data_IF_755585233398
#
_entry.id   IF_755585233398
#
_cell.length_a   1.000
_cell.length_b   1.000
_cell.length_c   1.000
_cell.angle_alpha   90.00
_cell.angle_beta   90.00
_cell.angle_gamma   90.00
#
_symmetry.space_group_name_H-M   'P 1'
#
loop_
_entity.id
_entity.type
_entity.pdbx_description
1 polymer ?
#
# COMPACT_ATOMS: atom_id res chain seq x y z
N UNK A 1 17.15 -23.93 9.23
CA UNK A 1 16.75 -22.37 10.03
C UNK A 1 15.73 -22.39 9.17
N UNK A 2 14.24 -22.10 9.68
CA UNK A 2 12.94 -21.23 9.11
C UNK A 2 12.97 -20.45 8.77
N UNK A 3 13.14 -19.68 7.64
CA UNK A 3 13.08 -18.23 7.71
C UNK A 3 12.26 -17.46 7.93
N UNK A 4 11.64 -16.30 8.41
CA UNK A 4 10.85 -15.50 9.08
C UNK A 4 10.30 -15.00 8.07
N UNK A 5 8.66 -14.97 8.29
CA UNK A 5 7.71 -14.45 7.43
C UNK A 5 7.76 -12.94 7.59
N UNK A 6 7.40 -12.19 6.71
CA UNK A 6 7.18 -10.84 6.54
C UNK A 6 5.75 -10.49 5.82
N UNK A 7 4.91 -9.45 6.38
CA UNK A 7 4.25 -8.83 5.90
C UNK A 7 4.26 -7.44 6.07
N UNK A 8 4.00 -6.28 4.89
CA UNK A 8 3.35 -5.26 4.62
C UNK A 8 2.42 -4.78 4.63
N UNK A 9 2.08 -3.83 5.36
CA UNK A 9 0.62 -2.96 5.17
C UNK A 9 0.90 -1.27 4.36
N UNK A 10 0.28 -1.48 3.64
CA UNK A 10 0.15 -0.18 2.42
C UNK A 10 -1.01 0.70 3.08
N UNK A 11 -0.73 2.33 3.02
CA UNK A 11 -1.54 3.01 3.37
C UNK A 11 -1.87 2.98 4.85
N UNK A 12 -0.83 2.45 5.90
CA UNK A 12 -0.45 1.58 6.91
C UNK A 12 -1.40 2.63 7.88
N UNK A 13 -1.41 3.85 8.40
CA UNK A 13 -1.03 4.92 9.09
C UNK A 13 -0.34 4.62 10.55
N UNK A 14 -0.71 4.92 11.45
CA UNK A 14 0.00 4.52 12.91
C UNK A 14 -0.10 3.34 13.21
N UNK A 15 -1.20 2.94 12.58
CA UNK A 15 -0.86 1.10 13.27
C UNK A 15 -1.13 -0.09 12.10
N UNK A 16 0.04 -0.45 11.49
CA UNK A 16 -0.13 -1.33 10.45
C UNK A 16 -0.59 -2.62 10.81
N UNK A 17 -1.83 -3.23 10.06
CA UNK A 17 -1.97 -4.31 10.19
C UNK A 17 -0.98 -5.44 9.49
N UNK A 18 -1.28 -6.66 9.98
CA UNK A 18 -1.07 -7.84 9.74
C UNK A 18 -1.73 -9.14 9.80
N UNK A 19 -2.56 -9.29 8.59
CA UNK A 19 -4.09 -10.22 8.66
C UNK A 19 -3.39 -11.52 8.25
N UNK A 20 -2.38 -11.99 8.29
CA UNK A 20 -1.99 -13.22 7.94
C UNK A 20 -1.00 -13.63 8.83
N UNK A 21 -1.07 -12.82 10.57
CA UNK A 21 -0.08 -13.49 11.48
C UNK A 21 1.32 -13.71 11.11
N UNK A 22 1.96 -12.64 9.83
CA UNK A 22 3.11 -13.10 10.07
C UNK A 22 4.47 -13.23 10.88
N UNK A 23 5.69 -13.14 10.99
CA UNK A 23 6.48 -13.13 12.01
C UNK A 23 6.91 -11.17 12.38
N UNK A 24 6.61 -10.79 11.12
CA UNK A 24 7.33 -9.28 11.16
C UNK A 24 6.31 -8.64 10.49
N UNK A 25 5.74 -7.79 11.05
CA UNK A 25 4.76 -6.14 10.18
C UNK A 25 5.96 -5.24 9.82
N UNK A 26 5.90 -4.40 8.33
CA UNK A 26 6.14 -3.72 7.94
C UNK A 26 5.03 -2.63 7.11
N UNK A 27 5.59 -2.02 7.42
CA UNK A 27 4.32 -0.66 7.15
C UNK A 27 5.44 0.79 6.15
N UNK A 28 4.10 0.93 5.79
CA UNK A 28 4.65 2.15 4.30
C UNK A 28 2.98 3.23 4.43
N UNK A 29 3.54 4.66 4.63
CA UNK A 29 2.59 5.32 4.49
C UNK A 29 3.34 7.21 4.16
N UNK A 30 2.61 7.45 3.84
CA UNK A 30 2.67 9.45 3.25
C UNK A 30 3.19 10.21 5.05
N UNK A 31 2.60 9.30 6.46
CA UNK A 31 2.90 9.89 7.43
C UNK A 31 4.87 10.08 7.81
N UNK A 32 4.96 11.02 8.58
CA UNK A 32 6.44 11.04 8.90
C UNK A 32 6.88 10.14 10.37
N UNK A 33 7.66 9.81 10.46
CA UNK A 33 7.96 8.77 11.56
C UNK A 33 7.95 9.60 13.00
N UNK A 34 7.67 11.03 13.54
CA UNK A 34 7.11 11.45 14.49
C UNK A 34 5.53 11.15 14.51
N UNK A 35 5.23 10.73 13.78
CA UNK A 35 3.87 10.53 14.17
C UNK A 35 3.58 8.88 14.88
N UNK A 36 3.21 8.70 16.03
CA UNK A 36 2.70 7.53 16.85
C UNK A 36 2.51 6.41 16.31
N UNK A 37 3.60 5.49 15.50
CA UNK A 37 3.94 4.71 14.64
C UNK A 37 3.95 3.57 15.48
N UNK A 38 2.74 2.17 15.31
CA UNK A 38 3.24 0.93 16.33
C UNK A 38 4.33 -0.20 16.18
N UNK A 39 4.93 0.30 15.76
CA UNK A 39 5.86 -1.04 15.10
C UNK A 39 7.71 -0.80 15.20
N UNK A 40 8.69 -1.25 14.69
CA UNK A 40 9.74 -0.83 15.10
C UNK A 40 10.03 0.39 14.04
N UNK A 41 10.63 1.41 14.07
CA UNK A 41 11.04 2.26 13.36
C UNK A 41 12.39 1.62 12.07
N UNK A 42 12.72 0.75 11.99
CA UNK A 42 13.56 -0.31 10.88
C UNK A 42 12.23 -1.12 9.85
N UNK A 43 10.95 -1.07 10.72
CA UNK A 43 10.22 -1.62 9.21
C UNK A 43 9.24 -0.66 8.76
N UNK A 44 9.33 0.38 9.37
CA UNK A 44 8.27 1.67 8.67
C UNK A 44 9.63 2.02 7.26
N UNK A 45 8.82 3.11 6.60
CA UNK A 45 8.65 3.81 5.45
C UNK A 45 8.55 4.99 5.06
N UNK A 46 8.65 5.95 5.15
CA UNK A 46 7.59 7.15 4.37
C UNK A 46 7.50 7.19 3.06
N UNK A 47 7.04 6.79 2.29
CA UNK A 47 6.43 7.29 0.67
C UNK A 47 5.95 7.65 0.94
N UNK A 48 5.27 8.58 -0.58
CA UNK A 48 4.49 9.12 -1.64
C UNK A 48 3.99 7.95 -2.58
N UNK A 49 3.14 6.76 -2.14
CA UNK A 49 2.70 5.90 -2.82
C UNK A 49 2.37 6.12 -4.22
N UNK A 50 1.29 7.29 -4.21
CA UNK A 50 0.99 7.86 -5.54
C UNK A 50 1.88 7.70 -6.45
N UNK A 51 3.57 8.62 -6.70
CA UNK A 51 4.11 8.72 -7.47
C UNK A 51 5.60 8.33 -7.11
N UNK A 52 6.03 7.36 -5.71
CA UNK A 52 7.46 7.00 -5.44
C UNK A 52 7.05 5.03 -5.79
N UNK A 53 7.90 4.52 -5.61
CA UNK A 53 7.99 2.92 -5.77
C UNK A 53 8.08 2.53 -4.14
N UNK A 54 7.26 1.81 -3.80
CA UNK A 54 7.80 1.12 -2.70
C UNK A 54 9.23 0.92 -2.01
N UNK A 55 9.22 1.77 -1.24
CA UNK A 55 11.05 1.44 -0.78
C UNK A 55 11.38 0.73 0.25
N UNK A 56 10.83 -0.94 -0.45
CA UNK A 56 11.56 -2.25 -0.41
C UNK A 56 11.99 -3.06 -0.99
N UNK A 57 13.29 -4.13 -1.10
CA UNK A 57 13.50 -4.70 -1.60
C UNK A 57 12.66 -5.76 -2.67
N UNK A 58 13.04 -6.27 -3.98
CA UNK A 58 12.03 -7.12 -4.76
C UNK A 58 11.95 -8.56 -3.95
N UNK A 59 11.49 -9.19 -4.24
CA UNK A 59 10.40 -10.84 -3.46
C UNK A 59 11.14 -10.34 -1.88
N UNK A 60 10.67 -9.52 -1.05
CA UNK A 60 10.60 -9.37 0.11
C UNK A 60 9.57 -10.21 0.89
N UNK A 61 8.45 -9.71 0.57
CA UNK A 61 7.22 -10.23 1.51
C UNK A 61 6.73 -11.32 0.90
N UNK A 62 6.19 -11.83 2.12
CA UNK A 62 5.40 -13.19 1.93
C UNK A 62 3.72 -12.93 1.45
N UNK A 63 3.52 -11.73 2.58
CA UNK A 63 1.77 -11.16 2.06
C UNK A 63 1.99 -9.65 1.85
N UNK A 64 1.29 -8.70 1.53
CA UNK A 64 0.84 -7.34 0.89
C UNK A 64 -0.34 -6.78 1.63
N UNK A 65 -1.09 -5.84 1.92
CA UNK A 65 -2.73 -5.56 2.37
C UNK A 65 -2.40 -4.13 2.33
N UNK A 66 -3.37 -3.70 1.44
CA UNK A 66 -3.86 -2.10 1.45
C UNK A 66 -5.13 -1.94 2.36
N UNK A 67 -5.67 -1.54 3.31
CA UNK A 67 -6.79 -1.40 3.77
C UNK A 67 -7.56 0.05 3.72
N UNK A 68 -8.22 0.07 3.02
CA UNK A 68 -9.03 1.60 2.50
C UNK A 68 -7.99 2.52 2.14
N UNK A 69 -7.16 2.09 1.26
CA UNK A 69 -6.04 3.10 1.03
C UNK A 69 -6.15 2.95 -1.06
N UNK A 70 -6.76 2.11 -1.73
CA UNK A 70 -6.44 1.87 -3.04
C UNK A 70 -7.09 2.77 -3.95
N UNK A 71 -8.17 3.09 -3.07
CA UNK A 71 -9.47 4.01 -3.50
C UNK A 71 -8.79 5.57 -3.44
N UNK A 72 -7.72 5.57 -2.70
CA UNK A 72 -6.96 7.09 -3.11
C UNK A 72 -5.91 7.14 -3.59
N UNK A 73 -5.86 6.18 -4.85
CA UNK A 73 -4.49 6.09 -5.40
C UNK A 73 -5.34 6.28 -7.20
N UNK A 74 -4.83 7.26 -7.92
CA UNK A 74 -5.38 8.02 -8.94
C UNK A 74 -5.28 6.53 -10.55
N UNK A 75 -5.54 6.54 -11.06
CA UNK A 75 -5.57 5.62 -12.40
C UNK A 75 -4.70 6.50 -13.43
N UNK A 76 -4.93 7.81 -12.96
CA UNK A 76 -4.36 8.60 -14.17
C UNK A 76 -3.93 10.47 -13.42
N UNK A 77 -2.72 10.97 -13.89
CA UNK A 77 -2.56 11.94 -13.45
C UNK A 77 -1.30 12.45 -14.34
N UNK A 78 -1.46 14.43 -14.93
CA UNK A 78 -0.67 14.93 -15.14
C UNK A 78 0.31 15.76 -14.35
N UNK A 79 1.66 15.53 -14.63
CA UNK A 79 2.97 15.66 -13.61
C UNK A 79 2.83 17.27 -14.00
N UNK A 80 3.61 17.99 -13.33
CA UNK A 80 4.15 19.59 -13.53
C UNK A 80 4.90 19.48 -14.67
N UNK A 81 5.43 18.45 -15.45
CA UNK A 81 6.60 18.38 -16.79
C UNK A 81 5.55 18.52 -17.56
N UNK A 82 4.52 18.41 -17.22
CA UNK A 82 3.71 17.91 -18.57
C UNK A 82 3.28 16.32 -19.11
N UNK A 83 4.18 15.64 -18.45
CA UNK A 83 4.17 14.15 -18.63
C UNK A 83 2.96 13.28 -18.07
N UNK A 84 2.56 12.44 -18.49
CA UNK A 84 1.51 11.76 -17.51
C UNK A 84 2.10 10.05 -16.80
N UNK A 85 1.38 9.80 -15.86
CA UNK A 85 1.44 8.67 -15.06
C UNK A 85 -0.09 7.93 -14.65
N UNK A 86 0.37 7.00 -14.34
CA UNK A 86 -0.64 5.59 -14.33
C UNK A 86 -0.35 5.37 -12.63
N UNK A 87 -0.43 5.60 -11.58
CA UNK A 87 -0.18 5.93 -10.09
C UNK A 87 -0.68 4.13 -9.69
N UNK A 88 -2.14 3.76 -10.12
CA UNK A 88 -2.75 2.24 -9.96
C UNK A 88 -1.79 1.44 -10.55
N UNK A 89 -1.81 1.53 -11.86
CA UNK A 89 -1.04 0.39 -12.51
C UNK A 89 0.66 0.35 -11.53
N UNK A 90 1.06 1.27 -11.65
CA UNK A 90 2.64 1.36 -10.93
C UNK A 90 2.83 0.60 -9.56
N UNK A 91 1.81 1.33 -8.69
CA UNK A 91 1.38 0.58 -7.76
C UNK A 91 0.89 -0.90 -7.56
N UNK A 92 0.42 -1.31 -8.53
CA UNK A 92 0.04 -3.14 -8.52
C UNK A 92 1.61 -3.65 -9.11
N UNK A 93 2.14 -2.96 -10.18
CA UNK A 93 3.83 -3.35 -10.37
C UNK A 93 4.19 -3.35 -9.47
N UNK A 94 4.65 -2.31 -8.45
CA UNK A 94 5.07 -2.81 -7.42
C UNK A 94 5.13 -3.56 -6.54
N UNK A 95 3.77 -3.82 -6.06
CA UNK A 95 3.36 -4.79 -5.27
C UNK A 95 3.80 -6.53 -5.28
N UNK A 96 3.60 -6.48 -6.79
CA UNK A 96 3.85 -7.91 -7.09
C UNK A 96 5.55 -7.77 -7.16
N UNK A 97 6.62 -7.22 -7.77
CA UNK A 97 8.14 -6.55 -7.09
C UNK A 97 8.28 -6.82 -6.00
N UNK A 98 7.72 -6.63 -4.65
CA UNK A 98 8.34 -6.92 -3.61
C UNK A 98 7.45 -8.07 -2.95
N UNK A 99 6.68 -8.62 -3.54
CA UNK A 99 6.38 -9.62 -2.94
C UNK A 99 7.06 -10.80 -3.61
N UNK A 100 7.07 -12.01 -3.04
CA UNK A 100 7.90 -13.35 -3.17
C UNK A 100 7.35 -13.94 -4.09
N UNK A 101 7.46 -14.96 -5.13
CA UNK A 101 6.80 -16.06 -5.68
C UNK A 101 5.84 -16.22 -4.99
N UNK A 102 4.60 -16.73 -5.04
CA UNK A 102 3.70 -17.13 -4.31
C UNK A 102 3.06 -16.40 -3.14
N UNK A 103 3.77 -15.41 -3.20
CA UNK A 103 2.75 -13.89 -2.26
C UNK A 103 1.82 -13.87 -2.42
N UNK A 104 0.96 -13.23 -1.26
CA UNK A 104 -0.29 -12.68 -1.23
C UNK A 104 -0.88 -12.03 -1.24
N UNK A 105 -1.61 -10.60 -1.97
CA UNK A 105 -1.89 -9.15 -2.41
C UNK A 105 -3.28 -9.17 -1.23
N UNK A 106 -3.87 -8.83 -0.44
CA UNK A 106 -4.71 -8.47 0.17
C UNK A 106 -5.37 -6.93 0.04
N UNK A 107 -6.47 -6.56 -0.29
CA UNK A 107 -7.16 -5.44 -0.29
C UNK A 107 -8.54 -5.56 0.43
N UNK A 108 -8.97 -4.35 0.74
CA UNK A 108 -10.47 -3.86 1.13
C UNK A 108 -10.30 -1.97 0.78
N UNK A 109 -11.88 -2.31 0.07
CA UNK A 109 -12.21 -0.85 -0.24
C UNK A 109 -13.62 -0.77 -0.04
N UNK A 110 -14.42 0.46 -0.48
CA UNK A 110 -15.42 1.00 -0.45
C UNK A 110 -15.74 0.51 -1.86
N UNK A 111 -16.32 -0.27 -1.99
CA UNK A 111 -17.14 -0.63 -3.54
C UNK A 111 -18.52 0.03 -4.00
N UNK A 112 -18.28 0.23 -5.73
CA UNK A 112 -19.68 0.83 -6.56
C UNK A 112 -20.47 -0.28 -6.20
N UNK A 113 -21.87 0.02 -6.05
CA UNK A 113 -22.55 1.38 -6.35
C UNK A 113 -22.73 1.77 -3.87
N UNK A 114 -21.50 1.14 -3.30
CA UNK A 114 -21.91 1.62 -2.04
C UNK A 114 -21.47 3.07 -2.07
N UNK A 115 -22.68 3.83 -0.71
CA UNK A 115 -22.47 5.14 -0.53
C UNK A 115 -20.81 5.45 -0.36
N UNK A 116 -20.29 4.59 0.70
CA UNK A 116 -18.98 5.21 1.05
C UNK A 116 -18.02 5.38 -0.22
N UNK A 117 -18.01 4.87 -0.88
CA UNK A 117 -17.21 5.03 -2.73
C UNK A 117 -17.39 6.59 -2.79
N UNK A 118 -18.22 6.77 -3.03
CA UNK A 118 -18.37 8.33 -3.46
C UNK A 118 -18.66 9.57 -2.33
N UNK A 119 -18.54 9.03 -1.06
CA UNK A 119 -18.65 9.69 0.15
C UNK A 119 -17.48 10.95 0.90
N UNK A 120 -15.90 10.45 0.35
CA UNK A 120 -15.13 11.40 0.22
C UNK A 120 -14.31 11.59 -1.05
N UNK A 121 -14.14 13.07 -0.60
CA UNK A 121 -13.55 13.48 -2.31
C UNK A 121 -12.12 12.95 -2.45
N UNK A 122 -11.34 12.63 -1.44
CA UNK A 122 -10.12 12.30 -2.01
C UNK A 122 -10.11 10.71 -2.51
N UNK A 123 -11.48 9.76 -2.65
CA UNK A 123 -11.47 8.71 -3.20
C UNK A 123 -11.83 8.98 -5.03
N UNK A 124 -10.63 8.73 -5.44
CA UNK A 124 -10.33 9.14 -6.63
C UNK A 124 -10.28 8.00 -7.85
N UNK A 125 -10.69 6.75 -6.93
CA UNK A 125 -10.28 5.47 -8.04
C UNK A 125 -11.63 4.72 -7.44
N UNK A 126 -12.20 4.78 -8.20
CA UNK A 126 -13.54 3.79 -7.40
C UNK A 126 -13.81 2.30 -8.26
N UNK A 127 -13.38 1.63 -6.84
CA UNK A 127 -13.55 -0.04 -7.31
C UNK A 127 -14.77 -0.93 -7.69
N UNK A 128 -14.83 -1.71 -8.30
CA UNK A 128 -16.07 -2.57 -8.86
C UNK A 128 -15.75 -4.12 -8.18
N UNK A 129 -16.68 -4.60 -7.97
CA UNK A 129 -16.20 -5.96 -7.81
C UNK A 129 -16.00 -6.73 -9.59
#
# INVERSE_FOLDING_TARGET
MIARTRHLDLGCGPIPRNPYGRDETYGCDILPLEVNIKISNNNYRQANLILESIPFPDNHFDSVSAFDFLEHVPRYVVLSSGASAAPFINLMNEIFRVLKPGGVFFASTPAYPHSAAFSDPTHVNIITD
#
